data_IF_344195551864
#
_entry.id   IF_344195551864
#
_cell.length_a   1.000
_cell.length_b   1.000
_cell.length_c   1.000
_cell.angle_alpha   90.00
_cell.angle_beta   90.00
_cell.angle_gamma   90.00
#
_symmetry.space_group_name_H-M   'P 1'
#
loop_
_entity.id
_entity.type
_entity.pdbx_description
1 polymer ?
#
# COMPACT_ATOMS: atom_id res chain seq x y z
N UNK A 1 37.53 -28.01 -56.00
CA UNK A 1 36.39 -26.52 -55.74
C UNK A 1 35.58 -27.70 -54.94
N UNK A 2 35.77 -27.74 -53.05
CA UNK A 2 34.85 -28.57 -52.21
C UNK A 2 34.51 -27.17 -51.12
N UNK A 3 33.27 -26.79 -51.42
CA UNK A 3 32.41 -25.66 -50.37
C UNK A 3 32.31 -25.58 -48.96
N UNK A 4 33.29 -25.70 -48.14
CA UNK A 4 33.00 -25.88 -46.58
C UNK A 4 32.31 -25.23 -46.06
N UNK A 5 30.87 -25.34 -45.68
CA UNK A 5 30.26 -24.44 -45.06
C UNK A 5 30.34 -24.38 -43.66
N UNK A 6 30.68 -23.23 -42.95
CA UNK A 6 30.99 -22.63 -42.07
C UNK A 6 29.55 -22.33 -41.21
N UNK A 7 29.46 -23.84 -39.74
CA UNK A 7 27.93 -23.52 -39.36
C UNK A 7 28.55 -22.45 -37.96
N UNK A 8 27.78 -21.15 -37.88
CA UNK A 8 28.18 -20.40 -37.01
C UNK A 8 27.18 -20.41 -35.58
N UNK A 9 27.36 -21.07 -34.72
CA UNK A 9 26.33 -21.63 -33.40
C UNK A 9 26.45 -20.11 -33.03
N UNK A 10 25.22 -20.00 -32.97
CA UNK A 10 24.55 -18.79 -32.14
C UNK A 10 24.26 -19.42 -30.74
N UNK A 11 25.28 -18.92 -30.13
CA UNK A 11 24.74 -19.63 -28.34
C UNK A 11 23.92 -18.28 -27.95
N UNK A 12 22.62 -18.98 -28.11
CA UNK A 12 21.48 -17.77 -27.00
C UNK A 12 21.99 -17.34 -25.82
N UNK A 13 22.41 -16.83 -25.80
CA UNK A 13 22.54 -15.98 -24.24
C UNK A 13 21.09 -15.86 -23.73
N UNK A 14 20.80 -17.35 -22.92
CA UNK A 14 19.79 -16.85 -21.76
C UNK A 14 19.81 -15.84 -20.96
N UNK A 15 19.58 -14.81 -20.99
CA UNK A 15 18.78 -13.64 -20.03
C UNK A 15 18.23 -13.93 -19.48
N UNK A 16 19.02 -13.92 -18.27
CA UNK A 16 18.48 -14.24 -17.27
C UNK A 16 17.54 -13.51 -16.44
N UNK A 17 15.97 -13.34 -15.95
CA UNK A 17 14.49 -13.13 -16.11
C UNK A 17 15.17 -12.06 -15.29
N UNK A 18 15.02 -10.40 -15.81
CA UNK A 18 15.46 -9.42 -14.88
C UNK A 18 14.58 -9.02 -13.71
N UNK A 19 15.19 -9.21 -12.26
CA UNK A 19 14.19 -9.01 -11.29
C UNK A 19 13.29 -8.05 -11.61
N UNK A 20 11.77 -8.79 -11.32
CA UNK A 20 11.13 -8.24 -11.31
C UNK A 20 11.26 -6.62 -10.46
N UNK A 21 11.17 -4.85 -10.80
CA UNK A 21 11.02 -3.86 -10.17
C UNK A 21 9.86 -4.22 -8.95
N UNK A 22 9.47 -3.48 -7.87
CA UNK A 22 8.77 -3.32 -6.86
C UNK A 22 8.24 -2.26 -7.84
N UNK A 23 6.07 -2.25 -7.96
CA UNK A 23 6.05 -1.33 -8.84
C UNK A 23 4.85 -1.09 -7.60
N UNK A 24 4.96 0.42 -8.50
CA UNK A 24 4.02 1.70 -7.40
C UNK A 24 2.77 1.85 -7.99
N UNK A 25 2.03 1.53 -7.28
CA UNK A 25 0.61 1.83 -8.00
C UNK A 25 -0.26 2.97 -7.26
N UNK A 26 -1.29 3.51 -8.21
CA UNK A 26 -1.94 5.10 -7.60
C UNK A 26 -3.34 3.93 -7.32
N UNK A 27 -3.55 4.61 -5.95
CA UNK A 27 -4.66 3.93 -5.45
C UNK A 27 -6.00 5.47 -5.98
N UNK A 28 -6.62 3.95 -6.72
CA UNK A 28 -8.22 4.99 -6.93
C UNK A 28 -9.26 4.32 -6.40
N UNK A 29 -9.55 3.76 -5.16
CA UNK A 29 -10.39 3.99 -4.21
C UNK A 29 -9.97 2.68 -3.46
N UNK A 30 -11.82 2.25 -2.65
CA UNK A 30 -11.96 0.91 -1.89
C UNK A 30 -12.25 1.27 -0.77
N UNK A 31 -11.97 0.26 0.61
CA UNK A 31 -12.40 0.76 1.86
C UNK A 31 -11.64 -0.28 3.12
N UNK A 32 -11.71 0.91 4.19
CA UNK A 32 -11.18 -0.27 5.09
C UNK A 32 -12.36 -0.78 5.96
N UNK A 33 -12.29 -1.67 6.34
CA UNK A 33 -13.16 -2.50 7.89
C UNK A 33 -12.39 -2.64 8.64
N UNK A 34 -12.87 -1.79 10.08
CA UNK A 34 -12.22 -2.30 11.04
C UNK A 34 -12.50 -2.69 12.31
N UNK A 35 -12.79 -4.16 12.10
CA UNK A 35 -13.62 -5.13 12.96
C UNK A 35 -13.01 -5.09 14.44
N UNK A 36 -13.62 -5.29 15.58
CA UNK A 36 -13.51 -5.53 16.99
C UNK A 36 -14.69 -6.06 17.60
N UNK A 37 -14.45 -7.05 18.23
CA UNK A 37 -15.52 -7.35 19.36
C UNK A 37 -15.85 -6.19 20.96
N UNK A 38 -16.94 -6.33 20.92
CA UNK A 38 -17.64 -5.62 22.29
C UNK A 38 -17.32 -6.35 23.54
N UNK A 39 -16.03 -6.41 23.87
CA UNK A 39 -16.20 -6.89 24.92
C UNK A 39 -15.11 -6.83 26.48
N UNK A 40 -16.23 -6.34 27.18
CA UNK A 40 -15.39 -5.69 28.86
C UNK A 40 -15.51 -6.73 29.93
N UNK A 41 -14.83 -6.97 30.88
CA UNK A 41 -14.58 -7.71 31.86
C UNK A 41 -13.39 -7.35 33.07
N UNK A 42 -13.67 -6.74 34.25
CA UNK A 42 -12.93 -6.46 35.16
C UNK A 42 -11.76 -7.43 34.90
N UNK A 43 -11.03 -6.34 34.31
CA UNK A 43 -9.35 -7.32 34.48
C UNK A 43 -8.47 -8.06 33.92
N UNK A 44 -9.37 -7.91 32.62
CA UNK A 44 -9.69 -8.97 31.52
C UNK A 44 -8.60 -8.54 30.75
N UNK A 45 -7.77 -9.70 30.02
CA UNK A 45 -6.86 -9.23 28.62
C UNK A 45 -7.00 -8.94 27.39
N UNK A 46 -8.18 -9.71 27.37
CA UNK A 46 -9.35 -9.68 25.88
C UNK A 46 -10.22 -8.54 26.02
N UNK A 47 -10.31 -7.74 27.14
CA UNK A 47 -10.86 -5.81 26.90
C UNK A 47 -10.68 -5.18 25.50
N UNK A 48 -11.73 -5.11 24.88
CA UNK A 48 -11.62 -4.37 23.76
C UNK A 48 -11.96 -2.46 23.99
N UNK A 49 -11.45 -1.51 22.84
CA UNK A 49 -12.21 -0.50 22.96
C UNK A 49 -13.21 -0.26 23.04
N UNK A 50 -14.48 -0.78 22.54
CA UNK A 50 -15.63 -0.77 22.62
C UNK A 50 -16.20 -1.35 23.71
N UNK A 51 -15.73 -2.29 24.31
CA UNK A 51 -16.57 -3.21 25.56
C UNK A 51 -15.99 -1.82 26.86
N UNK A 52 -14.90 -1.27 26.74
CA UNK A 52 -14.28 0.14 27.82
C UNK A 52 -15.48 1.08 27.79
N UNK A 53 -15.62 1.65 25.74
CA UNK A 53 -16.75 2.92 26.06
C UNK A 53 -17.39 2.77 26.53
N UNK A 54 -18.26 1.26 26.00
CA UNK A 54 -19.58 1.01 26.30
C UNK A 54 -19.86 0.44 27.37
N UNK A 55 -19.41 0.59 28.77
CA UNK A 55 -19.33 0.24 29.63
C UNK A 55 -20.18 0.96 30.72
N UNK A 56 -21.62 0.17 31.04
CA UNK A 56 -22.12 0.82 31.85
C UNK A 56 -21.83 0.09 33.41
N UNK A 57 -21.24 -0.54 33.81
CA UNK A 57 -21.10 -1.50 34.81
C UNK A 57 -19.61 -1.01 35.66
N UNK A 58 -19.88 -1.42 36.75
CA UNK A 58 -18.37 -0.84 38.32
C UNK A 58 -18.68 0.11 38.33
N UNK A 59 -17.96 0.65 39.15
CA UNK A 59 -17.34 1.86 40.04
C UNK A 59 -16.98 3.14 39.27
N UNK A 60 -16.76 3.02 38.42
CA UNK A 60 -16.90 4.02 37.30
C UNK A 60 -17.02 3.84 35.71
N UNK A 61 -18.42 3.92 35.56
CA UNK A 61 -18.65 3.81 33.94
C UNK A 61 -18.13 4.31 33.32
N UNK A 62 -17.63 4.27 31.80
CA UNK A 62 -17.38 5.12 30.85
C UNK A 62 -18.89 5.85 30.30
N UNK A 63 -20.28 5.16 29.94
CA UNK A 63 -21.34 5.33 29.61
C UNK A 63 -21.13 5.98 27.84
N UNK A 64 -20.49 5.49 27.49
CA UNK A 64 -19.78 6.16 26.07
C UNK A 64 -20.22 5.57 25.24
N UNK A 65 -20.41 6.34 23.59
CA UNK A 65 -20.50 5.71 22.68
C UNK A 65 -19.92 6.14 21.39
N UNK A 66 -20.18 5.16 20.47
CA UNK A 66 -19.38 5.66 18.71
C UNK A 66 -20.42 5.81 17.87
N UNK A 67 -20.40 6.71 17.47
CA UNK A 67 -21.22 6.96 16.34
C UNK A 67 -20.72 7.48 14.97
N UNK A 68 -21.34 6.49 14.13
CA UNK A 68 -20.16 6.68 12.77
C UNK A 68 -21.32 7.93 11.92
N UNK A 69 -20.64 9.07 11.21
CA UNK A 69 -21.60 10.15 10.15
C UNK A 69 -20.95 9.40 8.66
N UNK A 70 -21.73 9.44 7.88
CA UNK A 70 -21.24 9.16 6.17
C UNK A 70 -20.46 10.41 5.89
N UNK A 71 -19.50 9.76 4.79
CA UNK A 71 -19.53 8.36 4.75
C UNK A 71 -18.99 7.11 5.63
N UNK A 72 -18.78 7.26 6.68
CA UNK A 72 -18.20 6.42 7.49
C UNK A 72 -19.48 5.37 8.14
N UNK A 73 -19.76 4.20 8.44
CA UNK A 73 -20.56 3.26 8.67
C UNK A 73 -20.22 2.42 10.04
N UNK A 74 -20.89 2.19 10.44
CA UNK A 74 -20.83 0.96 11.60
C UNK A 74 -21.98 -0.34 11.15
N UNK A 75 -21.60 -1.48 10.91
CA UNK A 75 -21.99 -2.85 10.89
C UNK A 75 -21.64 -3.67 12.22
N UNK A 76 -23.24 -4.28 13.29
CA UNK A 76 -22.97 -4.34 14.11
C UNK A 76 -23.51 -6.38 13.43
N UNK A 77 -23.79 -7.06 14.89
CA UNK A 77 -23.92 -8.44 14.74
C UNK A 77 -24.95 -8.59 13.56
N UNK A 78 -26.35 -7.75 13.73
CA UNK A 78 -27.47 -8.03 13.18
C UNK A 78 -27.75 -6.74 12.09
N UNK A 79 -26.80 -6.45 11.32
CA UNK A 79 -26.90 -5.34 10.25
C UNK A 79 -26.11 -4.02 10.47
N UNK A 80 -26.86 -2.78 9.49
CA UNK A 80 -25.89 -1.60 9.24
C UNK A 80 -26.64 -1.07 10.67
N UNK A 81 -25.93 -0.42 11.66
CA UNK A 81 -26.16 0.32 12.76
C UNK A 81 -25.46 1.83 12.42
N UNK A 82 -25.99 3.11 13.05
CA UNK A 82 -25.50 4.04 13.32
C UNK A 82 -24.06 4.48 14.50
N UNK A 83 -24.88 3.93 15.47
CA UNK A 83 -23.94 3.45 16.77
C UNK A 83 -23.92 2.48 17.50
N UNK A 84 -22.82 2.61 18.27
CA UNK A 84 -22.56 2.04 19.44
C UNK A 84 -22.64 2.45 20.56
N UNK A 85 -23.38 1.23 21.63
CA UNK A 85 -23.55 2.40 22.98
C UNK A 85 -23.62 1.64 23.80
N UNK A 86 -24.04 1.88 25.25
CA UNK A 86 -24.21 0.80 26.63
C UNK A 86 -25.22 -0.30 26.15
N UNK A 87 -26.06 -0.04 25.13
CA UNK A 87 -27.29 -1.51 25.31
C UNK A 87 -27.17 -1.94 24.10
N UNK A 88 -26.18 -1.61 22.81
CA UNK A 88 -25.20 -2.47 22.61
C UNK A 88 -25.10 -4.12 22.41
N UNK A 89 -25.24 -5.27 22.08
CA UNK A 89 -24.79 -5.82 22.33
C UNK A 89 -23.34 -6.88 23.37
N UNK A 90 -22.70 -7.00 24.21
CA UNK A 90 -21.73 -7.39 24.80
C UNK A 90 -20.94 -9.03 24.50
N UNK A 91 -19.55 -8.90 24.15
CA UNK A 91 -19.56 -10.24 23.93
C UNK A 91 -18.15 -10.31 23.03
N UNK A 92 -17.45 -11.36 23.37
CA UNK A 92 -16.23 -11.72 22.38
C UNK A 92 -16.93 -12.33 21.02
N UNK A 93 -18.08 -12.56 20.81
CA UNK A 93 -18.74 -13.17 19.77
C UNK A 93 -19.74 -11.84 19.33
N UNK A 94 -19.82 -10.43 19.76
CA UNK A 94 -20.36 -9.77 19.46
C UNK A 94 -19.32 -9.03 18.63
N UNK A 95 -19.12 -9.07 17.05
CA UNK A 95 -18.53 -8.33 16.39
C UNK A 95 -19.03 -6.79 15.93
N UNK A 96 -18.22 -6.19 15.91
CA UNK A 96 -18.62 -4.54 15.19
C UNK A 96 -17.55 -4.22 14.34
N UNK A 97 -18.29 -3.48 12.98
CA UNK A 97 -17.01 -3.14 12.43
C UNK A 97 -17.77 -1.62 11.69
N UNK A 98 -16.31 -1.08 11.88
CA UNK A 98 -16.43 0.69 11.46
C UNK A 98 -16.01 0.76 10.22
N UNK A 99 -16.50 0.55 9.28
CA UNK A 99 -16.07 1.22 7.39
C UNK A 99 -15.52 2.43 7.03
N UNK A 100 -14.90 2.79 6.82
CA UNK A 100 -14.23 4.20 6.23
C UNK A 100 -13.67 3.88 4.45
N UNK A 101 -14.73 4.78 3.47
CA UNK A 101 -14.11 4.45 1.81
C UNK A 101 -12.83 5.19 2.25
N UNK A 102 -11.69 4.44 1.21
CA UNK A 102 -10.97 4.89 0.26
C UNK A 102 -10.74 6.38 0.13
N UNK A 103 -10.24 7.00 -0.23
CA UNK A 103 -10.04 8.17 -1.68
C UNK A 103 -8.76 7.81 -2.07
N UNK A 104 -9.06 8.43 -3.38
CA UNK A 104 -8.33 8.37 -4.73
C UNK A 104 -7.52 9.50 -4.71
N UNK A 105 -5.96 8.94 -5.10
CA UNK A 105 -4.71 9.73 -5.11
C UNK A 105 -3.62 9.48 -3.32
N UNK A 106 -4.56 8.23 -2.99
CA UNK A 106 -3.33 7.63 -2.55
C UNK A 106 -2.05 6.58 -3.23
N UNK A 107 -0.95 5.93 -2.70
CA UNK A 107 0.26 5.49 -3.33
C UNK A 107 -0.18 3.55 -2.32
N UNK A 108 0.39 3.13 -3.29
CA UNK A 108 1.01 1.19 -2.86
C UNK A 108 1.80 1.25 -3.27
N UNK A 109 2.61 -0.22 -3.09
CA UNK A 109 3.47 -0.62 -3.50
C UNK A 109 3.49 -2.21 -3.05
N UNK A 110 4.50 -3.06 -4.40
CA UNK A 110 4.28 -4.34 -4.05
C UNK A 110 5.48 -4.44 -2.67
N UNK A 111 5.98 -3.62 -2.19
CA UNK A 111 6.99 -3.80 -0.89
C UNK A 111 5.92 -3.09 0.37
N UNK A 112 4.46 -3.42 -0.08
CA UNK A 112 3.69 -2.74 1.02
C UNK A 112 3.75 -1.14 1.77
N UNK A 113 4.30 -0.57 1.07
CA UNK A 113 4.63 0.75 1.00
C UNK A 113 3.65 1.69 0.53
N UNK A 114 3.15 3.15 1.19
CA UNK A 114 2.23 3.70 0.25
C UNK A 114 1.28 4.63 1.31
N UNK A 115 0.37 5.18 1.16
CA UNK A 115 -0.32 6.29 1.64
C UNK A 115 -1.87 6.12 1.37
N UNK A 116 -2.67 6.05 2.29
CA UNK A 116 -4.43 6.06 2.04
C UNK A 116 -5.18 7.24 2.90
N UNK A 117 -5.76 7.80 1.90
CA UNK A 117 -6.47 9.04 2.85
C UNK A 117 -7.66 7.96 2.83
N UNK A 118 -8.45 8.79 3.90
CA UNK A 118 -9.64 7.89 4.02
C UNK A 118 -11.03 8.97 4.07
N UNK A 119 -11.89 8.78 3.96
CA UNK A 119 -13.33 10.06 4.33
C UNK A 119 -13.78 9.48 5.49
N UNK A 120 -14.65 10.13 6.35
CA UNK A 120 -15.25 9.94 7.12
C UNK A 120 -15.24 10.74 8.79
N UNK A 121 -16.34 10.33 9.26
CA UNK A 121 -16.78 11.10 10.82
C UNK A 121 -17.06 10.33 11.59
N UNK A 122 -16.23 10.06 13.00
CA UNK A 122 -16.77 9.02 14.50
C UNK A 122 -16.84 10.77 14.92
N UNK A 123 -18.29 10.55 16.24
CA UNK A 123 -18.37 11.16 17.15
C UNK A 123 -17.89 9.95 18.04
N UNK A 124 -17.54 11.00 19.32
CA UNK A 124 -16.76 9.79 20.48
C UNK A 124 -17.48 10.46 21.84
N UNK A 125 -17.79 9.27 22.83
CA UNK A 125 -17.97 9.85 23.91
C UNK A 125 -17.35 8.97 24.88
N UNK A 126 -17.01 9.42 25.88
CA UNK A 126 -16.35 8.27 27.11
C UNK A 126 -16.85 9.45 27.86
N UNK A 127 -17.30 9.24 29.58
CA UNK A 127 -17.10 9.83 30.80
C UNK A 127 -17.89 10.89 30.59
N UNK A 128 -18.68 11.09 29.58
CA UNK A 128 -19.61 12.18 29.38
C UNK A 128 -18.45 13.15 28.67
N UNK A 129 -17.43 12.92 28.17
CA UNK A 129 -16.16 13.76 27.40
C UNK A 129 -16.31 13.05 25.88
N UNK A 130 -16.84 14.69 25.12
CA UNK A 130 -16.80 14.07 23.31
C UNK A 130 -15.46 14.64 22.98
N UNK A 131 -15.56 13.82 21.81
CA UNK A 131 -13.95 13.79 20.79
C UNK A 131 -15.07 13.38 19.41
N UNK A 132 -13.77 13.69 18.56
CA UNK A 132 -13.92 13.65 16.92
C UNK A 132 -13.07 12.75 16.28
N UNK A 133 -13.04 11.97 15.38
CA UNK A 133 -12.09 11.38 14.75
C UNK A 133 -13.01 11.22 13.18
N UNK A 134 -11.75 12.13 12.48
CA UNK A 134 -12.15 12.88 11.19
C UNK A 134 -11.28 12.46 10.20
N UNK A 135 -11.33 11.92 8.99
CA UNK A 135 -10.70 11.92 7.62
C UNK A 135 -9.18 11.05 7.89
N UNK A 136 -9.51 9.70 8.55
CA UNK A 136 -7.74 8.78 9.53
C UNK A 136 -7.03 9.22 7.64
N UNK A 137 -6.05 9.01 7.91
CA UNK A 137 -4.73 8.73 6.96
C UNK A 137 -3.94 7.24 7.42
N UNK A 138 -4.05 6.47 6.91
CA UNK A 138 -3.05 5.06 6.72
C UNK A 138 -1.96 5.44 6.31
N UNK A 139 -0.53 5.92 6.69
CA UNK A 139 1.08 5.75 6.24
C UNK A 139 1.31 3.99 6.44
N UNK A 140 1.57 3.55 5.23
CA UNK A 140 2.18 1.88 5.35
C UNK A 140 3.66 2.06 4.77
N UNK A 141 4.55 0.77 5.41
CA UNK A 141 5.69 0.89 5.28
C UNK A 141 6.21 -0.81 5.37
N UNK A 142 6.07 -1.39 4.70
CA UNK A 142 5.95 -2.61 4.30
C UNK A 142 5.04 -3.71 5.76
N UNK A 143 6.07 -3.82 6.77
CA UNK A 143 5.38 -4.54 8.11
C UNK A 143 4.92 -3.43 8.93
N UNK A 144 4.74 -2.50 8.91
CA UNK A 144 4.37 -1.54 10.38
C UNK A 144 3.58 -0.47 8.91
N UNK A 145 2.95 0.39 10.28
CA UNK A 145 2.13 1.50 9.41
C UNK A 145 1.55 2.66 10.61
N UNK A 146 1.24 3.31 10.16
CA UNK A 146 0.36 4.42 11.32
C UNK A 146 -1.09 4.90 10.62
N UNK A 147 -1.90 5.10 11.52
CA UNK A 147 -2.78 6.04 11.59
C UNK A 147 -3.09 7.20 12.15
N UNK A 148 -2.91 8.06 10.99
CA UNK A 148 -3.09 9.74 11.56
C UNK A 148 -4.76 10.02 11.34
N UNK A 149 -4.92 11.16 12.08
CA UNK A 149 -6.45 11.98 11.74
C UNK A 149 -6.26 13.24 11.89
N UNK A 150 -7.45 13.99 11.81
CA UNK A 150 -7.63 15.68 12.29
C UNK A 150 -9.24 14.71 13.40
N UNK A 151 -9.45 16.09 13.93
CA UNK A 151 -10.77 16.16 15.30
C UNK A 151 -10.21 16.60 16.59
N UNK A 152 -10.71 15.58 17.54
CA UNK A 152 -10.76 16.48 18.94
C UNK A 152 -10.33 15.29 19.73
N UNK A 153 -9.80 15.59 20.90
CA UNK A 153 -9.34 14.57 21.76
C UNK A 153 -10.54 14.25 22.80
N UNK A 154 -11.03 12.92 23.44
CA UNK A 154 -12.11 12.74 24.65
C UNK A 154 -11.44 13.22 25.72
N UNK A 155 -11.73 14.70 26.18
CA UNK A 155 -11.19 15.13 27.48
C UNK A 155 -12.29 15.77 27.75
N UNK A 156 -12.33 16.58 29.46
CA UNK A 156 -12.77 17.30 29.69
C UNK A 156 -12.58 18.97 28.96
N UNK A 157 -11.59 19.18 28.64
CA UNK A 157 -11.44 20.29 27.94
C UNK A 157 -10.66 19.63 26.30
N UNK A 158 -11.30 19.55 25.11
CA UNK A 158 -11.09 19.06 24.14
C UNK A 158 -9.60 19.48 23.54
N UNK A 159 -9.03 19.00 22.93
CA UNK A 159 -8.23 19.35 21.88
C UNK A 159 -7.87 18.71 20.37
N UNK A 160 -7.58 19.98 19.67
CA UNK A 160 -7.66 19.88 18.07
C UNK A 160 -6.57 18.89 18.50
N UNK A 161 -6.91 17.93 17.33
CA UNK A 161 -5.88 16.52 16.56
C UNK A 161 -5.84 17.16 14.73
N UNK A 162 -4.25 16.99 14.62
CA UNK A 162 -4.29 16.74 12.99
C UNK A 162 -3.63 16.22 12.90
N UNK A 163 -3.04 15.89 11.62
CA UNK A 163 -2.38 14.63 10.74
C UNK A 163 -0.75 14.41 11.16
N UNK A 164 -0.11 15.46 12.34
CA UNK A 164 0.65 15.12 12.71
C UNK A 164 1.17 14.38 13.94
N UNK A 165 -0.39 14.07 14.49
CA UNK A 165 -0.20 13.31 15.42
C UNK A 165 -0.89 11.81 15.23
N UNK A 166 -0.12 10.51 15.72
CA UNK A 166 -0.19 9.41 15.20
C UNK A 166 -1.38 9.27 16.20
N UNK A 167 -2.04 8.72 15.78
CA UNK A 167 -3.26 8.02 16.51
C UNK A 167 -2.71 6.57 17.08
N UNK A 168 -2.88 5.79 15.89
CA UNK A 168 -2.19 4.10 15.93
C UNK A 168 -0.85 4.06 15.14
N UNK A 169 -0.04 3.53 16.23
CA UNK A 169 0.82 2.51 15.06
C UNK A 169 0.20 1.45 14.71
N UNK A 170 0.61 0.90 13.67
CA UNK A 170 0.26 -0.22 12.94
C UNK A 170 1.17 -1.26 12.84
N UNK A 171 0.49 -2.75 13.43
CA UNK A 171 1.87 -4.02 13.31
C UNK A 171 1.44 -4.58 11.45
N UNK A 172 2.12 -4.81 10.85
CA UNK A 172 1.43 -5.80 9.92
C UNK A 172 2.20 -7.19 9.79
N UNK A 173 3.36 -7.19 11.16
CA UNK A 173 3.76 -8.58 11.29
C UNK A 173 3.57 -9.43 10.16
N UNK A 174 2.13 -10.43 10.93
CA UNK A 174 1.05 -11.22 10.30
C UNK A 174 -0.31 -11.45 9.48
N UNK A 175 0.14 -9.89 8.85
CA UNK A 175 -1.15 -9.30 7.87
C UNK A 175 -0.92 -10.21 6.31
N UNK A 176 -1.58 -10.47 5.72
CA UNK A 176 -1.94 -11.47 4.52
C UNK A 176 -2.09 -10.52 3.37
N UNK A 177 -1.58 -10.12 1.97
CA UNK A 177 -1.65 -9.50 0.94
C UNK A 177 -2.01 -10.34 0.02
N UNK A 178 -3.20 -10.16 -0.61
CA UNK A 178 -4.49 -10.45 -1.36
C UNK A 178 -4.63 -9.47 -2.91
N UNK A 179 -4.03 -10.35 -3.83
CA UNK A 179 -4.41 -9.80 -5.46
C UNK A 179 -5.47 -10.69 -5.44
N UNK A 180 -7.04 -9.71 -5.74
CA UNK A 180 -8.21 -10.27 -6.72
C UNK A 180 -8.29 -10.48 -7.32
N UNK A 181 -9.18 -11.02 -8.22
CA UNK A 181 -9.48 -11.06 -9.63
C UNK A 181 -10.04 -9.83 -10.56
N UNK A 182 -10.58 -9.19 -9.36
CA UNK A 182 -10.83 -7.50 -9.74
C UNK A 182 -9.60 -6.56 -10.02
N UNK A 183 -8.51 -7.28 -9.58
CA UNK A 183 -7.29 -5.98 -9.55
C UNK A 183 -6.63 -5.75 -8.22
N UNK A 184 -8.10 -5.69 -7.66
CA UNK A 184 -7.36 -5.11 -6.33
C UNK A 184 -6.81 -5.74 -5.59
N UNK A 185 -6.31 -4.57 -4.15
CA UNK A 185 -5.45 -5.43 -3.33
C UNK A 185 -5.90 -5.37 -1.47
N UNK A 186 -6.34 -6.93 -1.73
CA UNK A 186 -6.40 -7.10 -0.08
C UNK A 186 -5.70 -7.14 1.24
N UNK A 187 -5.37 -6.25 2.23
CA UNK A 187 -4.57 -6.27 3.08
C UNK A 187 -5.35 -6.66 4.72
N UNK A 188 -5.37 -7.69 4.75
CA UNK A 188 -5.87 -8.65 6.04
C UNK A 188 -5.26 -8.68 7.03
N UNK A 189 -5.66 -8.58 8.58
CA UNK A 189 -4.81 -9.00 9.99
C UNK A 189 -4.16 -7.89 10.27
N UNK A 190 -4.17 -6.47 9.73
CA UNK A 190 -3.37 -5.53 10.31
C UNK A 190 -3.80 -4.91 12.20
N UNK A 191 -2.98 -4.76 12.62
CA UNK A 191 -3.11 -4.50 14.18
C UNK A 191 -2.88 -3.09 14.61
N UNK A 192 -3.86 -2.57 14.78
CA UNK A 192 -3.86 -0.86 15.60
C UNK A 192 -3.33 -0.91 16.43
N UNK A 193 -2.26 -0.38 16.83
CA UNK A 193 -1.66 0.05 18.58
C UNK A 193 -2.04 1.64 18.89
N UNK A 194 -2.43 1.23 20.33
CA UNK A 194 -3.37 2.90 20.18
C UNK A 194 -1.55 3.46 21.08
N UNK A 195 -1.30 5.12 20.91
CA UNK A 195 -0.31 5.50 21.09
C UNK A 195 -0.74 6.96 22.05
N UNK A 196 0.14 7.41 22.54
CA UNK A 196 0.29 8.56 23.84
C UNK A 196 -0.67 9.64 23.17
N UNK A 197 -0.64 10.09 21.50
CA UNK A 197 -1.74 11.15 20.90
C UNK A 197 -2.87 10.53 20.43
N UNK A 198 -3.27 8.98 20.97
CA UNK A 198 -4.30 8.57 20.91
C UNK A 198 -6.11 9.44 20.99
N UNK A 199 -6.54 10.11 19.65
CA UNK A 199 -7.91 10.24 20.95
C UNK A 199 -8.59 9.20 21.36
N UNK A 200 -8.54 7.91 21.13
CA UNK A 200 -9.40 6.86 21.77
C UNK A 200 -8.30 6.77 23.15
N UNK A 201 -8.69 7.56 23.90
CA UNK A 201 -7.92 7.07 25.33
C UNK A 201 -7.92 5.85 26.21
N UNK A 202 -7.11 5.26 26.97
CA UNK A 202 -7.09 4.57 28.12
C UNK A 202 -6.58 3.25 27.80
N UNK A 203 -5.52 3.29 26.49
CA UNK A 203 -4.90 1.93 25.57
C UNK A 203 -3.78 1.96 25.51
N UNK A 204 -3.00 3.20 25.19
CA UNK A 204 -1.49 3.41 24.96
C UNK A 204 -0.53 2.19 24.73
N UNK A 205 -0.26 2.01 23.93
CA UNK A 205 0.98 0.93 23.50
C UNK A 205 0.20 -0.75 23.65
N UNK A 206 -1.36 -0.71 23.91
CA UNK A 206 -2.06 -1.91 23.85
C UNK A 206 -2.71 -2.19 22.23
N UNK A 207 -2.95 -3.27 22.17
CA UNK A 207 -3.30 -3.85 21.11
C UNK A 207 -4.73 -4.46 21.25
N UNK A 208 -5.76 -3.35 21.77
CA UNK A 208 -7.16 -3.43 22.46
C UNK A 208 -8.08 -2.89 20.79
N UNK A 209 -7.52 -2.50 19.95
CA UNK A 209 -8.56 -1.92 18.86
C UNK A 209 -9.01 -2.86 18.17
N UNK A 210 -9.18 -4.09 18.13
CA UNK A 210 -9.20 -5.46 16.92
C UNK A 210 -8.55 -5.16 15.93
N UNK A 211 -8.61 -5.56 14.45
CA UNK A 211 -7.82 -5.82 13.30
C UNK A 211 -8.87 -4.88 12.34
N UNK A 212 -7.98 -4.48 11.22
CA UNK A 212 -8.16 -3.76 10.11
C UNK A 212 -7.83 -4.72 8.96
N UNK A 213 -9.00 -4.58 8.17
CA UNK A 213 -8.47 -4.85 6.94
C UNK A 213 -9.03 -3.56 5.27
N UNK A 214 -7.65 -3.97 4.97
CA UNK A 214 -7.84 -2.72 3.88
C UNK A 214 -8.07 -3.16 2.62
N UNK A 215 -8.89 -2.86 1.74
CA UNK A 215 -9.06 -3.00 0.22
C UNK A 215 -9.02 -1.92 -0.54
N UNK A 216 -7.61 -2.05 -1.60
CA UNK A 216 -7.42 -1.06 -2.19
C UNK A 216 -7.36 -1.02 -4.03
N UNK A 217 -8.62 -0.54 -4.64
CA UNK A 217 -8.57 -0.57 -6.01
C UNK A 217 -6.98 0.29 -6.16
N UNK A 218 -6.68 -0.08 -6.90
CA UNK A 218 -5.56 0.22 -7.53
C UNK A 218 -5.18 0.39 -9.34
N UNK A 219 -4.54 1.75 -9.62
CA UNK A 219 -4.56 1.92 -11.10
C UNK A 219 -2.94 0.97 -11.29
N UNK A 220 -2.64 -0.12 -12.11
CA UNK A 220 -1.50 0.00 -12.44
C UNK A 220 -0.55 0.80 -13.22
N UNK A 221 0.75 1.15 -13.52
CA UNK A 221 1.48 1.96 -14.01
C UNK A 221 1.40 1.36 -15.53
N UNK A 222 1.10 1.71 -16.14
CA UNK A 222 0.93 1.44 -18.20
C UNK A 222 1.85 0.61 -18.39
N UNK A 223 2.48 -0.12 -18.91
CA UNK A 223 3.74 -0.77 -19.52
C UNK A 223 3.97 0.29 -20.88
N UNK A 224 4.87 1.57 -20.29
CA UNK A 224 5.02 2.46 -21.19
C UNK A 224 5.35 2.10 -22.59
N UNK A 225 4.30 2.55 -23.39
CA UNK A 225 4.54 2.70 -24.98
C UNK A 225 5.37 2.54 -25.52
N UNK A 226 6.25 1.77 -25.96
CA UNK A 226 7.59 1.54 -26.84
C UNK A 226 7.61 2.97 -27.61
N UNK A 227 8.88 3.29 -28.34
CA UNK A 227 8.90 4.55 -29.16
C UNK A 227 7.93 3.94 -30.59
N UNK A 228 7.22 5.31 -30.69
CA UNK A 228 6.38 4.82 -31.98
C UNK A 228 7.50 4.30 -33.03
N UNK A 229 7.67 4.03 -34.00
CA UNK A 229 8.28 3.08 -34.98
C UNK A 229 8.46 3.97 -35.79
N UNK A 230 9.97 4.41 -36.48
CA UNK A 230 10.08 5.14 -37.46
C UNK A 230 8.62 5.36 -38.64
N UNK A 231 8.58 6.63 -38.96
CA UNK A 231 8.00 7.04 -40.06
C UNK A 231 7.77 6.46 -41.24
N UNK A 232 7.60 5.29 -41.89
CA UNK A 232 7.26 4.66 -43.04
C UNK A 232 8.40 5.51 -44.25
N UNK A 233 9.27 4.75 -44.70
CA UNK A 233 10.08 5.34 -46.08
C UNK A 233 8.83 6.24 -47.01
N UNK A 234 8.84 7.48 -47.88
CA UNK A 234 8.44 7.90 -48.55
C UNK A 234 8.59 7.12 -49.68
N UNK A 235 7.01 7.01 -50.65
CA UNK A 235 7.42 5.78 -51.77
C UNK A 235 8.03 6.25 -53.08
N UNK A 236 8.42 5.52 -53.50
CA UNK A 236 9.15 5.81 -54.78
C UNK A 236 8.41 6.60 -55.71
N UNK A 237 9.43 8.04 -56.17
CA UNK A 237 8.71 8.82 -56.85
C UNK A 237 8.66 7.90 -58.25
N UNK A 238 7.70 8.09 -58.77
CA UNK A 238 6.89 7.49 -60.10
C UNK A 238 8.14 7.71 -61.65
N UNK A 239 8.43 6.70 -61.37
CA UNK A 239 8.98 6.86 -63.04
C UNK A 239 8.62 7.67 -64.02
N UNK A 240 10.15 8.39 -64.39
CA UNK A 240 10.14 9.17 -65.28
C UNK A 240 9.28 8.82 -66.56
N UNK A 241 8.07 9.40 -67.19
CA UNK A 241 7.65 8.72 -68.54
C UNK A 241 8.52 9.14 -69.81
N UNK A 242 8.76 8.26 -70.50
CA UNK A 242 9.26 7.87 -71.36
C UNK A 242 8.77 9.09 -72.67
N UNK A 243 10.47 9.67 -73.32
CA UNK A 243 10.63 10.98 -73.96
C UNK A 243 9.85 11.05 -75.10
N UNK A 244 8.34 11.22 -75.25
CA UNK A 244 7.67 11.19 -76.89
C UNK A 244 7.81 12.60 -77.50
N UNK A 245 7.97 13.06 -78.61
CA UNK A 245 7.69 13.88 -79.15
C UNK A 245 6.58 14.70 -79.10
N UNK A 246 6.15 16.36 -78.89
CA UNK A 246 5.62 17.01 -78.94
C UNK A 246 4.06 16.62 -78.29
N UNK A 247 3.58 17.53 -77.52
CA UNK A 247 2.66 18.30 -77.06
C UNK A 247 2.38 18.72 -75.55
N UNK A 248 2.27 19.94 -75.35
CA UNK A 248 2.63 20.48 -73.74
C UNK A 248 1.16 20.11 -72.66
N UNK A 249 1.86 18.76 -72.61
CA UNK A 249 1.12 17.85 -71.19
C UNK A 249 0.94 18.17 -69.97
N UNK A 250 0.21 18.60 -68.90
CA UNK A 250 0.50 19.36 -67.54
C UNK A 250 1.19 17.79 -66.65
N UNK A 251 1.75 18.57 -65.73
CA UNK A 251 2.54 17.62 -64.86
C UNK A 251 1.82 16.40 -64.41
N UNK A 252 2.55 15.30 -63.67
CA UNK A 252 0.89 14.38 -63.90
C UNK A 252 1.04 14.35 -62.54
N UNK A 253 0.05 14.39 -61.90
CA UNK A 253 -0.64 14.29 -60.83
C UNK A 253 0.30 13.36 -59.76
N UNK A 254 0.27 14.30 -58.39
CA UNK A 254 1.68 13.40 -57.28
C UNK A 254 0.23 12.14 -57.25
N UNK A 255 1.09 11.04 -56.69
CA UNK A 255 0.86 9.48 -56.76
C UNK A 255 -0.25 9.45 -55.10
N UNK A 256 -0.71 8.38 -54.99
CA UNK A 256 -2.01 8.83 -54.02
C UNK A 256 -1.06 8.59 -52.89
N UNK A 257 -1.56 9.41 -51.98
CA UNK A 257 -0.63 8.83 -50.50
C UNK A 257 -0.50 7.43 -50.04
N UNK A 258 0.87 6.76 -49.37
CA UNK A 258 0.50 5.31 -49.21
C UNK A 258 -0.37 5.04 -48.24
N UNK A 259 -1.03 3.94 -47.55
CA UNK A 259 -1.49 3.18 -46.95
C UNK A 259 -0.93 3.77 -45.76
N UNK A 260 -1.76 3.94 -44.85
CA UNK A 260 -1.50 3.85 -43.48
C UNK A 260 -0.54 2.72 -42.94
N UNK A 261 0.28 2.82 -42.10
CA UNK A 261 1.34 1.73 -41.63
C UNK A 261 0.77 0.80 -40.91
N UNK A 262 0.90 -0.48 -40.39
CA UNK A 262 -0.25 -1.50 -39.96
C UNK A 262 0.18 -0.96 -38.31
N UNK A 263 -0.94 -1.01 -37.66
CA UNK A 263 -0.88 -0.62 -36.46
C UNK A 263 0.00 -1.41 -35.01
N UNK A 264 0.49 -0.96 -34.79
CA UNK A 264 1.52 -1.53 -34.03
C UNK A 264 1.09 -3.06 -32.75
N UNK A 265 1.66 -3.76 -32.60
CA UNK A 265 1.01 -4.99 -32.18
C UNK A 265 0.89 -4.46 -30.45
N UNK A 266 -0.43 -5.36 -30.27
CA UNK A 266 -1.02 -4.72 -28.84
C UNK A 266 0.42 -4.72 -27.87
N UNK A 267 0.05 -3.80 -26.56
CA UNK A 267 1.05 -3.53 -25.89
C UNK A 267 0.61 -5.74 -24.88
N UNK A 268 1.65 -5.54 -24.43
CA UNK A 268 2.02 -7.08 -23.79
C UNK A 268 0.91 -6.61 -22.40
N UNK A 269 0.18 -7.85 -22.15
CA UNK A 269 -0.44 -8.17 -20.74
C UNK A 269 0.43 -7.56 -19.44
N UNK A 270 -0.21 -6.77 -18.71
CA UNK A 270 0.86 -6.47 -17.54
C UNK A 270 1.41 -7.19 -16.44
N UNK A 271 2.19 -7.56 -16.36
CA UNK A 271 2.68 -8.74 -15.74
C UNK A 271 2.24 -8.92 -14.25
N UNK A 272 1.87 -10.01 -13.99
CA UNK A 272 1.64 -10.64 -12.79
C UNK A 272 2.36 -9.89 -11.78
N UNK A 273 1.53 -9.18 -10.76
CA UNK A 273 2.02 -8.60 -9.67
C UNK A 273 2.64 -9.48 -9.49
N UNK A 274 3.98 -9.65 -8.46
CA UNK A 274 5.22 -10.41 -7.82
C UNK A 274 4.65 -10.47 -6.46
N UNK A 275 4.15 -11.62 -5.89
CA UNK A 275 3.97 -11.51 -4.32
C UNK A 275 4.83 -11.09 -3.38
N UNK A 276 4.95 -10.65 -2.24
CA UNK A 276 5.95 -10.20 -1.41
C UNK A 276 5.89 -11.13 0.00
N UNK A 277 7.22 -11.91 0.23
CA UNK A 277 7.48 -12.30 1.15
C UNK A 277 8.36 -11.91 2.38
N UNK A 278 8.07 -12.60 3.68
CA UNK A 278 8.81 -11.57 5.14
C UNK A 278 9.99 -12.61 5.13
N UNK A 279 11.01 -12.11 5.22
CA UNK A 279 12.19 -12.83 5.57
C UNK A 279 13.00 -11.89 7.00
N UNK A 280 13.16 -12.90 7.75
CA UNK A 280 14.09 -12.31 9.04
C UNK A 280 15.72 -12.58 9.21
N UNK A 281 16.54 -11.80 9.40
CA UNK A 281 18.12 -11.76 9.06
C UNK A 281 18.31 -11.68 10.64
N UNK A 282 19.79 -12.20 10.89
CA UNK A 282 20.50 -11.97 12.02
C UNK A 282 21.55 -11.04 11.54
N UNK A 283 21.67 -10.15 11.98
CA UNK A 283 23.12 -9.13 11.62
C UNK A 283 24.18 -9.50 12.45
N UNK A 284 25.32 -9.63 11.74
CA UNK A 284 27.22 -9.57 12.06
C UNK A 284 26.91 -8.23 13.77
N UNK A 285 26.74 -7.22 13.44
CA UNK A 285 26.49 -6.21 14.54
C UNK A 285 25.12 -5.44 14.22
N UNK A 286 24.58 -4.62 15.45
CA UNK A 286 23.76 -3.82 15.07
C UNK A 286 24.25 -2.42 14.28
N UNK A 287 23.53 -2.18 13.43
CA UNK A 287 23.48 -1.16 12.49
C UNK A 287 23.44 0.03 13.32
N UNK A 288 22.67 0.13 14.13
CA UNK A 288 22.29 1.90 14.89
C UNK A 288 22.17 1.45 16.81
N UNK A 289 22.81 2.20 17.00
CA UNK A 289 22.80 2.16 18.62
C UNK A 289 21.41 2.75 19.43
N UNK A 290 21.01 1.51 20.59
CA UNK A 290 19.70 1.82 21.25
C UNK A 290 18.85 0.37 20.62
N UNK A 291 18.16 0.58 21.86
CA UNK A 291 16.72 -0.53 21.78
C UNK A 291 15.68 -1.14 21.06
N UNK A 292 15.20 0.39 20.51
CA UNK A 292 14.10 0.96 19.78
C UNK A 292 13.93 0.01 18.65
N UNK A 293 12.63 -1.10 18.61
CA UNK A 293 12.42 -0.62 16.81
C UNK A 293 12.36 0.13 15.87
N UNK A 294 13.61 0.34 14.83
CA UNK A 294 13.11 1.57 13.75
C UNK A 294 12.50 0.79 12.23
N UNK A 295 11.78 1.61 11.70
CA UNK A 295 11.47 1.60 10.52
C UNK A 295 12.67 1.59 9.50
N UNK A 296 12.31 0.87 8.50
CA UNK A 296 13.98 0.67 7.36
C UNK A 296 13.36 0.46 6.39
N UNK A 297 14.05 1.22 5.19
CA UNK A 297 14.32 0.36 3.55
C UNK A 297 15.90 -0.06 3.62
N UNK A 298 15.95 -1.74 3.10
CA UNK A 298 16.95 -1.87 2.14
C UNK A 298 16.82 -1.55 0.83
N UNK A 299 18.51 -1.03 0.59
CA UNK A 299 18.82 -0.30 -0.48
C UNK A 299 19.86 -1.15 -1.08
N UNK A 300 20.04 -1.26 -2.65
CA UNK A 300 20.75 -2.00 -3.29
C UNK A 300 22.18 -0.63 -2.94
N UNK A 301 23.36 -1.22 -2.97
CA UNK A 301 24.43 -0.24 -2.65
C UNK A 301 24.60 0.86 -3.76
N UNK A 302 24.25 -0.24 -5.00
CA UNK A 302 24.79 0.81 -6.42
C UNK A 302 24.08 1.44 -7.17
N UNK A 303 22.66 1.24 -6.83
CA UNK A 303 22.06 2.09 -7.32
C UNK A 303 20.79 2.83 -6.76
N UNK A 304 20.85 2.42 -5.20
CA UNK A 304 20.06 3.12 -4.31
C UNK A 304 18.70 2.23 -4.07
N UNK A 305 18.59 1.61 -5.69
CA UNK A 305 16.73 0.88 -5.27
C UNK A 305 16.72 0.33 -4.20
N UNK A 306 15.25 0.78 -3.86
CA UNK A 306 14.82 0.12 -2.26
C UNK A 306 13.95 -1.45 -2.68
N UNK A 307 15.20 -2.41 -2.32
CA UNK A 307 15.00 -4.31 -2.35
C UNK A 307 13.80 -4.62 -1.21
N UNK A 308 13.79 -3.81 -0.26
CA UNK A 308 13.13 -4.03 1.07
C UNK A 308 12.78 -3.85 2.13
N UNK A 309 11.59 -3.68 2.82
CA UNK A 309 11.12 -2.58 3.71
C UNK A 309 10.78 -3.49 4.81
N UNK A 310 10.76 -2.58 6.12
CA UNK A 310 10.72 -3.35 7.49
C UNK A 310 11.03 -2.83 8.65
N UNK A 311 11.27 -3.90 9.58
CA UNK A 311 11.61 -3.43 10.93
C UNK A 311 13.23 -3.61 11.06
N UNK A 312 13.89 -2.38 11.77
CA UNK A 312 15.02 -2.98 12.53
C UNK A 312 15.27 -3.07 14.17
N UNK A 313 15.56 -3.94 14.98
CA UNK A 313 15.67 -4.19 16.12
C UNK A 313 16.86 -4.72 16.60
N UNK A 314 18.05 -3.84 17.43
CA UNK A 314 19.32 -4.62 17.35
C UNK A 314 19.94 -4.81 16.27
N UNK A 315 20.38 -6.63 16.20
CA UNK A 315 20.82 -7.41 15.22
C UNK A 315 19.13 -7.63 14.38
N UNK A 316 18.51 -7.93 14.73
CA UNK A 316 17.26 -8.61 14.41
C UNK A 316 16.86 -7.16 12.92
N UNK A 317 17.16 -8.00 11.29
CA UNK A 317 16.31 -7.62 10.67
C UNK A 317 14.83 -8.40 10.00
N UNK A 318 13.74 -7.64 10.08
CA UNK A 318 12.70 -8.40 9.22
C UNK A 318 11.98 -7.39 8.35
N UNK A 319 12.10 -7.93 6.86
CA UNK A 319 12.01 -7.11 5.66
C UNK A 319 10.76 -7.93 5.11
N UNK A 320 9.81 -7.03 4.53
CA UNK A 320 8.91 -7.57 3.33
C UNK A 320 10.06 -6.89 1.61
N UNK A 321 9.90 -8.27 1.08
CA UNK A 321 10.88 -7.78 -0.33
C UNK A 321 9.96 -8.93 -1.32
N UNK A 322 9.97 -8.60 -2.72
CA UNK A 322 9.52 -9.66 -3.56
C UNK A 322 9.73 -10.44 -3.20
N UNK A 323 9.05 -12.18 -3.63
CA UNK A 323 9.62 -13.35 -3.67
C UNK A 323 10.72 -13.61 -4.80
N UNK A 324 10.66 -12.73 -6.16
CA UNK A 324 11.79 -13.06 -7.08
C UNK A 324 13.16 -11.97 -6.44
N UNK A 325 12.79 -11.43 -5.26
CA UNK A 325 14.08 -11.29 -5.09
C UNK A 325 15.04 -11.69 -3.70
N UNK A 326 16.16 -12.01 -4.16
CA UNK A 326 17.17 -12.48 -3.22
C UNK A 326 18.13 -11.03 -2.44
N UNK A 327 18.06 -11.64 -1.67
CA UNK A 327 18.76 -10.55 -0.45
C UNK A 327 19.46 -11.03 0.30
N UNK A 328 20.80 -11.57 -0.44
CA UNK A 328 21.87 -11.98 -0.12
C UNK A 328 23.22 -11.04 -0.67
N UNK A 329 24.32 -11.07 0.29
CA UNK A 329 25.16 -10.09 -0.22
C UNK A 329 25.18 -8.50 0.88
N UNK A 330 25.94 -7.41 0.49
CA UNK A 330 25.69 -6.11 1.08
C UNK A 330 25.26 -5.23 0.53
N UNK A 331 24.41 -4.42 1.35
CA UNK A 331 23.25 -3.47 1.06
C UNK A 331 23.35 -2.44 2.08
N UNK A 332 22.67 -1.65 1.55
CA UNK A 332 22.43 -0.07 2.56
C UNK A 332 21.29 -0.31 3.36
N UNK A 333 20.82 -0.26 4.87
CA UNK A 333 19.75 -0.10 5.68
C UNK A 333 19.85 1.42 5.68
N UNK A 334 18.63 2.47 5.19
CA UNK A 334 18.49 3.44 5.40
C UNK A 334 17.42 3.33 6.90
N UNK A 335 17.01 4.36 7.93
CA UNK A 335 16.43 4.34 8.87
C UNK A 335 14.89 5.28 7.87
N UNK A 336 13.78 5.31 7.98
CA UNK A 336 12.74 5.51 7.15
C UNK A 336 12.44 7.15 7.24
N UNK A 337 12.43 7.58 9.12
CA UNK A 337 13.08 8.71 9.43
C UNK A 337 14.37 9.24 9.24
N UNK A 338 14.25 10.44 8.51
CA UNK A 338 16.08 11.08 8.65
C UNK A 338 17.02 10.52 7.77
N UNK A 339 17.97 11.09 7.63
CA UNK A 339 19.03 10.45 6.90
C UNK A 339 20.01 9.51 7.51
N UNK A 340 19.82 9.20 8.64
CA UNK A 340 20.87 7.76 9.03
C UNK A 340 20.99 6.69 8.07
N UNK A 341 21.74 6.44 7.94
CA UNK A 341 22.01 5.01 6.66
C UNK A 341 23.30 4.06 7.39
N UNK A 342 23.35 2.61 7.01
CA UNK A 342 24.42 2.09 7.33
C UNK A 342 24.51 0.74 6.52
N UNK A 343 25.35 0.67 6.14
CA UNK A 343 25.96 -0.72 5.27
C UNK A 343 25.54 -1.84 6.02
N UNK A 344 25.27 -3.04 5.38
CA UNK A 344 25.02 -4.21 6.28
C UNK A 344 25.80 -5.41 4.96
N UNK A 345 25.14 -6.82 5.67
CA UNK A 345 25.82 -7.99 5.15
C UNK A 345 24.61 -8.83 5.41
N UNK A 346 23.63 -9.47 4.10
CA UNK A 346 22.35 -10.18 4.65
C UNK A 346 23.43 -11.89 3.83
N UNK A 347 23.14 -12.67 4.51
CA UNK A 347 23.95 -14.34 4.31
C UNK A 347 22.46 -15.44 4.11
#
# INVERSE_FOLDING_TARGET
>A
MRKLFLALGATALLVAPATASAADYKVTGGKVDWTMANAYASGATTNTWFGYITNATGGFPSNGSVTANAPATITGPAGAITTIDPASPKGLDQIYTLGFPVDAGGTYSDLGVGTVNLTGKLDLVSHAWNGTFVNPRITLNGLTGTITSTGTTIAATPVAVDHSKVQFNLDLSNATVTQRADGSKRISNIVPIGTADSILAGYAGQARYGAITLTLAVEYPEPGTGPQGPKGDTGETGNAGAAGTTVLGSPGAVGPQGPAGPQGPAGKDGKNGTSAKISTFTLKSAPFTGTATRKVRVLQRKTGKVLATGTLKGRKLRVSHLTTTSLKGSYVVKLTSGTRRALITLR
#
